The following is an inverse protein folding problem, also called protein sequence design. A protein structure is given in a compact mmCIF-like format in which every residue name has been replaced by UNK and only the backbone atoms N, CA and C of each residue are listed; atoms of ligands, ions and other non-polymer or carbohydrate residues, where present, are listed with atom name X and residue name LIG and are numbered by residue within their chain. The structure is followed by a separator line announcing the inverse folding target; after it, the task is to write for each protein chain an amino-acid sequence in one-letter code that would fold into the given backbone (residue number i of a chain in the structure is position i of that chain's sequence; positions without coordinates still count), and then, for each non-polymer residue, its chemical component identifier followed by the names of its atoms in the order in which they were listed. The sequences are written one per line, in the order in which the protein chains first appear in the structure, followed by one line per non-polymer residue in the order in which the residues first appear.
data_IF_312823560107
#
_entry.id   IF_312823560107
#
_cell.length_a   1.000
_cell.length_b   1.000
_cell.length_c   1.000
_cell.angle_alpha   90.00
_cell.angle_beta   90.00
_cell.angle_gamma   90.00
#
_symmetry.space_group_name_H-M   'P 1'
#
loop_
_entity.id
_entity.type
_entity.pdbx_description
1 polymer ?
#
# COMPACT_ATOMS: atom_id res chain seq x y z
N UNK A 1 -12.87 49.54 73.38
CA UNK A 1 -13.37 49.18 72.03
C UNK A 1 -12.69 48.78 70.88
N UNK A 2 -12.56 47.47 70.84
CA UNK A 2 -11.41 47.12 69.68
C UNK A 2 -12.05 46.01 68.27
N UNK A 3 -11.77 46.87 67.47
CA UNK A 3 -12.50 46.17 66.22
C UNK A 3 -10.89 45.11 65.89
N UNK A 4 -11.01 44.29 65.83
CA UNK A 4 -10.02 42.92 65.46
C UNK A 4 -10.62 41.91 64.16
N UNK A 5 -9.69 42.96 62.89
CA UNK A 5 -9.70 42.57 61.40
C UNK A 5 -9.26 41.18 61.65
N UNK A 6 -9.92 40.57 60.99
CA UNK A 6 -9.75 39.07 60.69
C UNK A 6 -9.27 39.04 59.04
N UNK A 7 -8.07 39.36 58.90
CA UNK A 7 -7.32 38.92 57.10
C UNK A 7 -7.99 37.73 56.76
N UNK A 8 -8.41 37.51 55.98
CA UNK A 8 -8.86 35.96 55.22
C UNK A 8 -8.11 35.75 54.29
N UNK A 9 -7.10 34.57 54.28
CA UNK A 9 -5.44 34.19 53.19
C UNK A 9 -6.55 33.50 52.24
N UNK A 10 -6.45 33.79 51.29
CA UNK A 10 -7.07 33.31 50.22
C UNK A 10 -5.72 32.00 49.58
N UNK A 11 -5.71 30.88 49.61
CA UNK A 11 -4.41 29.96 49.06
C UNK A 11 -5.12 29.67 47.65
N UNK A 12 -4.53 29.93 46.76
CA UNK A 12 -4.71 29.94 45.27
C UNK A 12 -3.72 28.62 45.33
N UNK A 13 -4.91 27.19 44.83
CA UNK A 13 -4.20 26.23 44.40
C UNK A 13 -4.16 25.90 43.03
N UNK A 14 -2.72 26.11 42.76
CA UNK A 14 -2.41 26.15 40.86
C UNK A 14 -2.52 24.29 40.95
N UNK A 15 -3.45 24.13 40.02
CA UNK A 15 -3.83 23.40 39.54
C UNK A 15 -2.72 22.61 37.83
N UNK A 16 -2.15 22.39 38.51
CA UNK A 16 -1.00 21.71 37.58
C UNK A 16 -1.72 20.67 36.07
N UNK A 17 -1.81 21.50 35.37
CA UNK A 17 -2.41 20.49 34.05
C UNK A 17 -1.43 19.63 32.97
N UNK A 18 -1.46 18.69 34.00
CA UNK A 18 -0.37 17.32 33.47
C UNK A 18 -0.51 17.03 32.16
N UNK A 19 -0.27 17.56 30.83
CA UNK A 19 -0.75 16.78 29.66
C UNK A 19 -1.09 15.51 29.51
N UNK A 20 -2.12 14.58 29.09
CA UNK A 20 -2.23 13.53 29.17
C UNK A 20 -1.31 12.69 28.01
N UNK A 21 -0.41 11.99 28.21
CA UNK A 21 0.73 11.67 27.27
C UNK A 21 -0.32 10.98 26.66
N UNK A 22 -0.70 11.11 25.20
CA UNK A 22 -1.98 10.09 24.43
C UNK A 22 -0.34 9.00 24.25
N UNK A 23 -0.84 7.85 24.71
CA UNK A 23 -0.28 6.43 24.94
C UNK A 23 -0.85 6.34 23.40
N UNK A 24 0.96 6.10 22.66
CA UNK A 24 0.63 5.29 21.35
C UNK A 24 0.00 4.22 21.46
N UNK A 25 -0.77 4.33 20.74
CA UNK A 25 -1.71 2.78 20.14
C UNK A 25 -0.53 1.45 19.75
N UNK A 26 -0.87 0.42 20.09
CA UNK A 26 0.25 -0.55 19.49
C UNK A 26 -0.27 -0.70 17.76
N UNK A 27 0.50 -0.84 16.86
CA UNK A 27 0.64 -1.11 15.69
C UNK A 27 -0.41 -2.64 15.74
N UNK A 28 -1.44 -2.13 14.70
CA UNK A 28 -2.71 -3.31 14.02
C UNK A 28 -1.40 -3.71 12.81
N UNK A 29 -1.36 -5.44 13.13
CA UNK A 29 -0.37 -6.22 11.98
C UNK A 29 -1.32 -6.94 11.51
N UNK A 30 -1.37 -7.22 10.27
CA UNK A 30 -1.99 -8.57 9.50
C UNK A 30 -0.90 -8.66 8.62
N UNK A 31 -0.58 -10.06 8.18
CA UNK A 31 0.84 -10.77 7.17
C UNK A 31 -0.26 -11.70 6.87
N UNK A 32 0.08 -12.34 5.63
CA UNK A 32 -0.63 -13.53 4.70
C UNK A 32 0.53 -13.91 3.99
N UNK A 33 0.66 -15.12 3.83
CA UNK A 33 1.70 -15.51 2.96
C UNK A 33 0.89 -16.81 2.57
N UNK A 34 0.96 -17.08 1.09
CA UNK A 34 0.27 -18.36 0.23
C UNK A 34 1.08 -19.11 -0.53
N UNK A 35 1.61 -19.62 -0.25
CA UNK A 35 2.32 -21.03 -2.00
C UNK A 35 1.30 -20.92 -2.89
N UNK A 36 1.60 -20.37 -3.79
CA UNK A 36 0.58 -21.01 -4.98
C UNK A 36 0.14 -22.31 -5.75
N UNK A 37 0.65 -23.37 -4.60
CA UNK A 37 0.20 -24.51 -4.90
C UNK A 37 -0.48 -25.25 -4.24
N UNK A 38 -1.56 -24.35 -3.72
CA UNK A 38 -3.08 -24.76 -2.96
C UNK A 38 -2.99 -25.42 -1.79
N UNK A 39 -1.87 -25.55 -1.14
CA UNK A 39 -1.86 -25.24 0.34
C UNK A 39 -2.99 -24.07 0.91
N UNK A 40 -2.88 -23.81 2.51
CA UNK A 40 -3.52 -22.77 2.77
C UNK A 40 -2.74 -21.78 3.23
N UNK A 41 -3.46 -20.48 3.31
CA UNK A 41 -2.39 -19.10 3.92
C UNK A 41 -2.05 -19.67 4.92
N UNK A 42 -0.74 -19.04 5.59
CA UNK A 42 -0.54 -18.87 6.60
C UNK A 42 -1.23 -17.02 6.85
N UNK A 43 -2.21 -16.77 7.88
CA UNK A 43 -2.99 -15.85 8.60
C UNK A 43 -2.57 -15.25 10.54
N UNK A 44 -1.64 -14.10 9.93
CA UNK A 44 -1.14 -13.61 11.25
C UNK A 44 -2.58 -13.60 12.57
N UNK A 45 -3.64 -12.89 11.84
CA UNK A 45 -4.62 -12.70 13.00
C UNK A 45 -5.62 -12.16 11.89
N UNK A 46 -6.66 -13.49 11.78
CA UNK A 46 -7.80 -13.56 10.67
C UNK A 46 -8.58 -12.01 11.02
N UNK A 47 -8.67 -11.46 12.24
CA UNK A 47 -9.91 -10.22 12.75
C UNK A 47 -8.91 -9.32 11.86
N UNK A 48 -7.88 -9.15 12.06
CA UNK A 48 -7.34 -7.73 11.85
C UNK A 48 -6.69 -7.85 9.94
N UNK A 49 -6.84 -9.43 9.87
CA UNK A 49 -6.34 -9.29 8.91
C UNK A 49 -8.09 -9.26 7.33
N UNK A 50 -9.17 -9.01 7.90
CA UNK A 50 -10.49 -8.94 7.55
C UNK A 50 -10.85 -7.15 7.13
N UNK A 51 -9.78 -6.60 8.42
CA UNK A 51 -10.34 -4.90 8.13
C UNK A 51 -9.91 -4.74 6.82
N UNK A 52 -11.12 -3.74 6.30
CA UNK A 52 -10.68 -2.82 5.32
C UNK A 52 -9.86 -1.22 5.46
N UNK A 53 -8.82 -1.10 4.59
CA UNK A 53 -8.30 0.13 4.50
C UNK A 53 -8.04 0.77 3.71
N UNK A 54 -7.87 1.98 3.17
CA UNK A 54 -7.25 2.86 1.57
C UNK A 54 -6.47 1.69 1.09
N UNK A 55 -6.48 1.11 -0.08
CA UNK A 55 -5.28 0.49 -0.32
C UNK A 55 -3.65 1.52 -0.25
N UNK A 56 -3.85 2.38 -0.52
CA UNK A 56 -2.84 3.88 -1.27
C UNK A 56 -2.32 3.33 -2.29
N UNK A 57 -0.84 2.93 -2.64
CA UNK A 57 -0.10 2.89 -3.80
C UNK A 57 0.19 1.50 -4.11
N UNK A 58 -0.67 0.51 -2.98
CA UNK A 58 -0.69 -0.98 -3.46
C UNK A 58 -2.10 -0.72 -4.49
N UNK A 59 -2.52 0.15 -4.63
CA UNK A 59 -3.40 0.23 -5.90
C UNK A 59 -3.20 0.54 -7.21
N UNK A 60 -1.83 1.14 -7.29
CA UNK A 60 -1.28 0.84 -8.62
C UNK A 60 -1.36 -0.19 -9.80
N UNK A 61 -1.25 -1.56 -8.77
CA UNK A 61 -0.96 -3.31 -9.46
C UNK A 61 -2.03 -3.06 -10.36
N UNK A 62 -3.77 -3.20 -9.75
CA UNK A 62 -4.99 -3.20 -10.25
C UNK A 62 -5.17 -1.98 -11.58
N UNK A 63 -4.99 -1.11 -10.99
CA UNK A 63 -4.92 0.63 -11.82
C UNK A 63 -4.26 0.39 -12.91
N UNK A 64 -2.88 -0.03 -13.00
CA UNK A 64 -2.10 -0.54 -14.26
C UNK A 64 -2.76 -1.23 -15.30
N UNK A 65 -3.29 -2.56 -14.90
CA UNK A 65 -4.52 -3.51 -15.74
C UNK A 65 -4.97 -2.73 -16.06
N UNK A 66 -5.81 -1.57 -15.65
CA UNK A 66 -7.11 -0.89 -16.16
C UNK A 66 -6.66 0.35 -16.88
N UNK A 67 -5.76 0.53 -16.81
CA UNK A 67 -4.74 1.38 -18.23
C UNK A 67 -4.69 1.11 -19.32
N UNK A 68 -4.08 0.01 -18.97
CA UNK A 68 -3.97 -0.97 -20.55
C UNK A 68 -5.09 -1.82 -20.88
N UNK A 69 -5.80 -2.13 -20.06
CA UNK A 69 -6.85 -2.60 -20.79
C UNK A 69 -8.16 -1.84 -21.14
N UNK A 70 -8.07 -0.75 -20.86
CA UNK A 70 -8.95 1.08 -21.51
C UNK A 70 -8.35 1.39 -22.16
N UNK A 71 -6.78 0.88 -22.69
CA UNK A 71 -5.78 1.60 -23.86
C UNK A 71 -6.01 3.08 -23.20
N UNK A 72 -5.98 3.46 -22.20
CA UNK A 72 -5.62 4.72 -21.75
C UNK A 72 -4.01 4.58 -21.52
N UNK A 73 -3.31 3.64 -21.37
CA UNK A 73 -1.98 3.24 -21.86
C UNK A 73 -1.43 2.36 -22.86
N UNK A 74 -1.36 2.42 -24.05
CA UNK A 74 -1.32 1.19 -25.24
C UNK A 74 0.11 0.75 -25.52
N UNK A 75 1.39 1.40 -24.91
CA UNK A 75 2.85 0.71 -24.42
C UNK A 75 3.28 1.24 -22.88
N UNK A 76 3.33 -0.21 -22.15
CA UNK A 76 3.92 0.09 -20.94
C UNK A 76 5.43 0.89 -20.56
N UNK A 77 5.92 0.89 -21.70
CA UNK A 77 7.46 1.28 -21.80
C UNK A 77 7.40 2.90 -22.50
N UNK A 78 6.41 3.18 -23.44
CA UNK A 78 6.18 4.77 -23.70
C UNK A 78 6.30 5.95 -22.71
N UNK A 79 6.80 7.15 -22.73
CA UNK A 79 6.93 7.87 -21.97
C UNK A 79 6.01 8.71 -21.48
N UNK A 80 5.56 9.12 -20.79
CA UNK A 80 4.38 10.56 -20.78
C UNK A 80 4.76 11.53 -20.17
N UNK A 81 5.15 12.70 -21.32
CA UNK A 81 5.68 13.49 -20.51
C UNK A 81 5.18 14.48 -19.05
N UNK A 82 6.20 14.64 -18.19
CA UNK A 82 5.99 15.67 -17.01
C UNK A 82 5.64 16.76 -17.43
N UNK A 83 4.94 17.43 -16.38
CA UNK A 83 4.25 18.83 -16.96
C UNK A 83 4.68 20.13 -16.26
N UNK A 84 6.07 19.40 -15.48
CA UNK A 84 7.07 20.65 -14.77
C UNK A 84 6.30 21.15 -13.50
N UNK A 85 5.30 20.16 -12.64
CA UNK A 85 4.76 20.68 -11.15
C UNK A 85 6.42 19.61 -10.48
N UNK A 86 6.53 20.44 -9.44
CA UNK A 86 7.52 19.99 -8.66
C UNK A 86 7.09 19.17 -7.62
N UNK A 87 7.51 18.12 -6.95
CA UNK A 87 7.19 17.44 -6.01
C UNK A 87 7.83 16.99 -4.76
N UNK A 88 7.50 16.35 -3.45
CA UNK A 88 8.75 16.30 -2.56
C UNK A 88 9.84 15.12 -2.95
N UNK A 89 9.93 14.42 -3.68
CA UNK A 89 10.51 13.41 -4.81
C UNK A 89 10.65 13.93 -5.95
N UNK A 90 12.05 14.16 -5.96
CA UNK A 90 12.54 14.68 -6.99
C UNK A 90 12.51 13.66 -8.67
N UNK A 91 12.13 12.17 -8.06
CA UNK A 91 13.10 11.63 -8.96
C UNK A 91 11.34 11.30 -9.86
N UNK A 92 10.11 12.03 -9.29
CA UNK A 92 8.74 12.22 -10.02
C UNK A 92 8.84 13.15 -11.02
N UNK A 93 9.74 14.32 -10.72
CA UNK A 93 10.29 15.72 -11.89
C UNK A 93 10.85 14.96 -13.12
N UNK A 94 10.32 13.97 -13.96
CA UNK A 94 10.57 14.08 -15.26
C UNK A 94 9.49 13.00 -15.56
N UNK A 95 9.62 12.57 -16.97
CA UNK A 95 8.88 11.82 -18.01
C UNK A 95 9.21 10.37 -17.61
N UNK A 96 7.75 9.62 -17.37
CA UNK A 96 7.80 8.65 -16.86
C UNK A 96 7.29 7.41 -18.03
N UNK A 97 7.19 6.23 -17.96
CA UNK A 97 6.59 5.46 -18.43
C UNK A 97 5.74 4.52 -17.47
N UNK A 98 4.56 4.01 -17.29
CA UNK A 98 3.85 3.08 -16.63
C UNK A 98 5.05 1.85 -15.73
N UNK A 99 5.46 1.37 -16.34
CA UNK A 99 6.62 0.76 -15.76
C UNK A 99 7.79 1.56 -14.46
N UNK A 100 8.59 2.64 -15.16
CA UNK A 100 9.13 3.43 -14.20
C UNK A 100 8.23 4.30 -13.64
N UNK A 101 7.01 4.68 -13.41
CA UNK A 101 6.09 4.85 -12.78
C UNK A 101 5.54 3.73 -11.25
N UNK A 102 5.26 2.99 -11.63
CA UNK A 102 5.13 1.85 -10.84
C UNK A 102 6.52 1.69 -9.77
N UNK A 103 7.60 1.00 -10.56
CA UNK A 103 8.59 1.29 -9.74
C UNK A 103 8.86 2.48 -8.59
N UNK A 104 8.71 3.70 -8.82
CA UNK A 104 8.94 5.07 -8.07
C UNK A 104 7.76 5.42 -7.43
N UNK A 105 6.73 4.68 -8.05
CA UNK A 105 5.69 4.69 -6.89
C UNK A 105 4.93 6.65 -7.69
N UNK A 106 5.14 6.72 -8.75
CA UNK A 106 4.60 8.14 -9.24
C UNK A 106 3.29 8.44 -9.18
N UNK A 107 3.21 9.20 -8.22
CA UNK A 107 1.19 9.81 -7.96
C UNK A 107 0.67 10.27 -9.17
N UNK A 108 1.66 11.66 -9.72
CA UNK A 108 1.20 11.93 -11.09
C UNK A 108 0.30 11.46 -11.98
N UNK A 109 1.00 10.03 -12.08
CA UNK A 109 1.56 9.36 -13.10
C UNK A 109 0.03 8.71 -13.82
N UNK A 110 -0.21 7.77 -11.97
CA UNK A 110 -1.30 7.29 -12.00
C UNK A 110 -2.82 8.29 -11.67
N UNK A 111 -2.89 9.58 -10.98
CA UNK A 111 -3.66 11.03 -11.19
C UNK A 111 -4.43 10.84 -12.51
N UNK A 112 -2.94 10.89 -13.37
CA UNK A 112 -3.49 11.61 -14.97
C UNK A 112 -4.39 10.41 -15.59
N UNK A 113 -3.71 9.16 -15.18
CA UNK A 113 -4.46 8.01 -16.20
C UNK A 113 -5.97 7.38 -15.77
N UNK A 114 -5.49 7.94 -14.16
CA UNK A 114 -7.54 8.01 -13.24
C UNK A 114 -8.18 9.04 -13.73
N UNK A 115 -8.01 10.22 -14.06
CA UNK A 115 -8.60 11.09 -14.77
C UNK A 115 -8.88 10.14 -16.32
N UNK A 116 -8.11 10.09 -17.12
CA UNK A 116 -8.15 9.82 -18.40
C UNK A 116 -9.28 8.49 -18.84
N UNK A 117 -8.75 7.41 -17.46
CA UNK A 117 -9.89 6.32 -17.12
C UNK A 117 -11.27 6.78 -17.32
N UNK A 118 -11.84 7.58 -16.37
CA UNK A 118 -12.72 8.00 -15.94
C UNK A 118 -13.74 7.00 -14.88
N UNK A 119 -14.45 7.76 -14.12
CA UNK A 119 -15.06 7.26 -12.85
C UNK A 119 -15.69 5.79 -13.47
N UNK A 120 -16.56 5.93 -14.38
CA UNK A 120 -17.39 5.11 -15.04
C UNK A 120 -16.82 3.20 -15.47
N UNK A 121 -15.94 3.85 -15.92
CA UNK A 121 -14.64 2.64 -16.78
C UNK A 121 -13.71 2.17 -15.42
N UNK A 122 -13.25 3.17 -14.33
CA UNK A 122 -13.13 2.49 -13.47
C UNK A 122 -13.85 1.36 -12.22
N UNK A 123 -14.74 2.07 -12.33
CA UNK A 123 -15.73 1.09 -11.06
C UNK A 123 -16.05 0.10 -11.91
N UNK A 124 -16.26 -0.33 -12.92
CA UNK A 124 -16.42 -1.23 -13.61
C UNK A 124 -15.27 -2.76 -14.04
N UNK A 125 -13.71 -1.49 -13.80
CA UNK A 125 -12.92 -2.89 -14.11
C UNK A 125 -12.89 -3.17 -12.29
N UNK A 126 -13.10 -2.41 -11.29
CA UNK A 126 -12.82 -3.02 -9.80
C UNK A 126 -13.95 -4.28 -10.05
N UNK A 127 -15.04 -4.05 -10.45
CA UNK A 127 -16.25 -5.20 -10.01
C UNK A 127 -15.95 -6.19 -11.05
N UNK A 128 -15.23 -6.24 -12.18
CA UNK A 128 -14.57 -7.12 -13.24
C UNK A 128 -13.27 -7.98 -12.24
N UNK A 129 -12.41 -6.92 -11.71
CA UNK A 129 -11.10 -7.36 -10.73
C UNK A 129 -11.98 -8.00 -9.69
N UNK A 130 -12.70 -7.79 -8.80
CA UNK A 130 -13.38 -8.07 -7.53
C UNK A 130 -12.00 -7.34 -6.74
N UNK A 131 -12.04 -6.26 -7.03
CA UNK A 131 -11.16 -5.62 -5.79
C UNK A 131 -11.57 -4.74 -4.94
N UNK A 132 -11.47 -5.25 -3.65
CA UNK A 132 -12.17 -4.19 -2.47
C UNK A 132 -13.18 -3.46 -2.56
N UNK A 133 -13.50 -2.40 -2.39
CA UNK A 133 -15.47 -1.82 -2.31
C UNK A 133 -15.68 -1.34 -3.86
N UNK A 134 -16.32 -1.94 -3.94
CA UNK A 134 -17.47 -1.52 -5.69
C UNK A 134 -17.17 -0.11 -5.92
N UNK A 135 -17.32 0.33 -4.76
CA UNK A 135 -17.70 2.01 -5.09
C UNK A 135 -16.89 2.49 -4.29
N UNK A 136 -16.80 3.97 -4.72
CA UNK A 136 -15.93 5.30 -3.70
C UNK A 136 -16.97 6.18 -5.01
N UNK A 137 -16.81 7.44 -4.19
CA UNK A 137 -17.33 8.82 -4.30
C UNK A 137 -16.30 9.58 -4.56
N UNK A 138 -16.43 10.74 -4.14
CA UNK A 138 -15.42 11.05 -4.33
C UNK A 138 -14.22 11.76 -4.98
N UNK A 139 -12.67 12.20 -5.32
CA UNK A 139 -11.86 12.66 -6.24
C UNK A 139 -11.70 11.69 -7.11
N UNK A 140 -11.70 11.75 -8.55
CA UNK A 140 -11.38 10.63 -9.31
C UNK A 140 -9.86 10.35 -9.44
N UNK A 141 -9.15 10.92 -8.85
CA UNK A 141 -7.43 11.08 -8.51
C UNK A 141 -7.07 10.97 -7.74
N UNK A 142 -7.63 10.41 -6.61
CA UNK A 142 -7.53 10.47 -5.18
C UNK A 142 -8.19 9.15 -4.40
N UNK A 143 -9.05 8.43 -5.21
CA UNK A 143 -9.50 7.80 -3.91
C UNK A 143 -9.53 6.69 -3.31
N UNK A 144 -8.41 6.10 -4.12
CA UNK A 144 -7.38 5.64 -3.43
C UNK A 144 -6.11 5.55 -2.42
N UNK A 145 -6.11 6.94 -2.10
CA UNK A 145 -5.82 7.52 -1.00
C UNK A 145 -6.53 8.29 0.15
N UNK A 146 -7.54 8.28 0.34
CA UNK A 146 -8.58 9.03 1.27
C UNK A 146 -9.17 8.08 1.90
N UNK A 147 -9.72 6.48 1.39
CA UNK A 147 -10.14 5.49 1.93
C UNK A 147 -11.71 5.57 1.05
N UNK A 148 -11.95 6.36 0.36
CA UNK A 148 -13.58 6.29 -0.28
C UNK A 148 -13.21 4.81 -1.02
N UNK A 149 -11.94 4.15 -1.59
CA UNK A 149 -12.11 2.62 -2.33
C UNK A 149 -11.38 2.19 -0.66
N UNK A 150 -11.56 1.11 -0.50
CA UNK A 150 -11.14 0.33 1.04
C UNK A 150 -10.89 -1.39 0.54
N UNK A 151 -9.61 -1.60 1.10
CA UNK A 151 -9.60 -3.19 0.68
C UNK A 151 -8.92 -3.59 2.02
N UNK A 152 -9.60 -5.03 2.18
CA UNK A 152 -8.82 -6.27 3.13
C UNK A 152 -7.11 -6.68 2.92
N UNK A 153 -6.50 -7.19 3.70
CA UNK A 153 -5.42 -7.80 3.33
C UNK A 153 -5.79 -9.10 2.63
N UNK A 154 -6.92 -9.65 3.12
CA UNK A 154 -7.55 -11.13 2.24
C UNK A 154 -8.08 -10.68 0.76
N UNK A 155 -8.99 -9.99 0.62
CA UNK A 155 -9.16 -8.82 -0.91
C UNK A 155 -7.75 -9.18 -1.75
N UNK A 156 -6.62 -8.27 -1.23
CA UNK A 156 -5.43 -8.17 -1.65
C UNK A 156 -4.79 -8.98 -2.00
N UNK A 157 -4.82 -10.41 -1.04
CA UNK A 157 -4.47 -11.79 -1.39
C UNK A 157 -4.97 -12.06 -2.72
N UNK A 158 -6.06 -12.55 -2.25
CA UNK A 158 -7.17 -13.32 -3.52
C UNK A 158 -6.79 -12.59 -4.71
N UNK A 159 -6.82 -10.92 -4.73
CA UNK A 159 -6.73 -10.53 -6.26
C UNK A 159 -5.01 -10.82 -6.74
N UNK A 160 -4.09 -10.53 -5.58
CA UNK A 160 -2.77 -11.48 -6.34
C UNK A 160 -2.55 -12.56 -6.61
N UNK A 161 -3.06 -13.50 -6.16
CA UNK A 161 -3.02 -14.86 -6.22
C UNK A 161 -3.62 -15.30 -7.83
N UNK A 162 -4.54 -14.75 -7.99
CA UNK A 162 -5.42 -14.08 -9.32
C UNK A 162 -4.26 -13.93 -10.19
N UNK A 163 -3.67 -12.64 -10.06
CA UNK A 163 -2.86 -12.21 -10.61
C UNK A 163 -1.72 -12.94 -11.12
N UNK A 164 -1.02 -13.35 -10.07
CA UNK A 164 0.58 -13.96 -10.62
C UNK A 164 -0.04 -15.58 -11.41
N UNK A 165 -1.50 -16.53 -10.66
CA UNK A 165 -1.71 -17.41 -11.71
C UNK A 165 -2.71 -17.23 -13.20
N UNK A 166 -2.55 -15.67 -13.80
CA UNK A 166 -3.48 -15.50 -14.92
C UNK A 166 -4.38 -15.76 -14.91
N UNK A 167 -5.14 -15.93 -13.73
CA UNK A 167 -7.10 -16.13 -13.84
C UNK A 167 -7.48 -14.70 -13.97
N UNK A 168 -7.14 -13.73 -13.62
CA UNK A 168 -7.61 -12.11 -13.91
C UNK A 168 -8.10 -12.14 -15.30
N UNK A 169 -9.43 -11.77 -15.04
CA UNK A 169 -10.27 -11.40 -16.90
C UNK A 169 -9.47 -10.08 -17.61
N UNK A 170 -8.59 -10.42 -17.59
CA UNK A 170 -7.66 -9.05 -18.67
C UNK A 170 -7.16 -9.80 -19.48
N UNK A 171 -5.94 -9.46 -20.88
CA UNK A 171 -5.35 -9.77 -21.42
C UNK A 171 -4.29 -10.34 -21.02
N UNK A 172 -3.39 -11.46 -20.88
CA UNK A 172 -2.36 -12.10 -20.24
C UNK A 172 -0.88 -11.42 -21.07
N UNK A 173 -0.88 -10.64 -21.94
CA UNK A 173 0.14 -9.42 -22.46
C UNK A 173 0.27 -8.48 -21.31
N UNK A 174 -1.03 -7.78 -20.64
CA UNK A 174 -1.05 -6.45 -19.92
C UNK A 174 -0.86 -7.32 -18.55
N UNK A 175 -0.87 -8.49 -17.82
CA UNK A 175 -0.55 -9.16 -16.92
C UNK A 175 0.90 -9.42 -17.17
N UNK A 176 1.61 -9.74 -18.17
CA UNK A 176 3.17 -9.68 -18.33
C UNK A 176 3.88 -8.95 -18.25
N UNK A 177 3.23 -7.31 -18.78
CA UNK A 177 3.64 -5.83 -18.65
C UNK A 177 3.46 -5.63 -17.35
N UNK A 178 2.72 -5.78 -16.42
CA UNK A 178 2.50 -5.11 -15.06
C UNK A 178 3.20 -6.03 -14.07
N UNK A 179 3.13 -7.45 -14.06
CA UNK A 179 4.52 -8.24 -13.57
C UNK A 179 6.10 -7.83 -13.54
N UNK A 180 6.44 -7.54 -15.09
CA UNK A 180 7.95 -6.91 -15.33
C UNK A 180 8.07 -5.63 -14.42
N UNK A 181 7.05 -4.88 -14.63
CA UNK A 181 7.07 -3.41 -14.03
C UNK A 181 7.18 -3.54 -12.26
N UNK A 182 6.45 -4.30 -11.77
CA UNK A 182 6.21 -5.20 -10.51
C UNK A 182 7.39 -5.33 -9.46
N UNK A 183 8.76 -5.81 -10.41
CA UNK A 183 10.12 -6.70 -10.31
C UNK A 183 10.62 -5.86 -9.66
N UNK A 184 11.41 -6.14 -8.86
CA UNK A 184 11.91 -5.26 -7.85
C UNK A 184 13.93 -5.59 -7.65
N UNK A 185 14.55 -4.62 -6.93
CA UNK A 185 15.79 -5.05 -7.35
C UNK A 185 16.33 -6.06 -6.47
N UNK A 186 17.14 -6.89 -6.75
CA UNK A 186 17.76 -8.17 -5.69
C UNK A 186 17.52 -7.33 -4.42
N UNK A 187 17.31 -7.75 -3.32
CA UNK A 187 17.42 -7.89 -1.94
C UNK A 187 17.09 -6.46 -1.64
N UNK A 188 16.30 -5.73 -2.29
CA UNK A 188 15.59 -4.14 -1.97
C UNK A 188 14.13 -4.29 -2.90
N UNK A 189 13.62 -2.98 -2.15
CA UNK A 189 12.24 -2.51 -2.87
C UNK A 189 12.44 -1.11 -2.64
N UNK A 190 11.51 -0.67 -4.39
CA UNK A 190 11.85 0.53 -4.42
C UNK A 190 10.40 1.75 -4.83
N UNK A 191 10.50 2.83 -3.85
CA UNK A 191 9.54 3.49 -3.82
C UNK A 191 9.13 4.70 -3.61
N UNK A 192 8.45 5.13 -3.04
CA UNK A 192 8.09 7.10 -3.64
C UNK A 192 9.34 7.75 -2.87
N UNK A 193 9.64 6.84 -1.27
CA UNK A 193 10.79 7.11 -0.52
C UNK A 193 12.24 6.94 -0.81
N UNK A 194 12.46 5.97 -2.24
CA UNK A 194 14.44 5.92 -2.53
C UNK A 194 13.91 4.32 -2.55
N UNK A 195 14.99 3.57 -2.77
CA UNK A 195 15.49 2.36 -2.51
C UNK A 195 15.73 1.80 -1.27
N UNK A 196 15.37 0.82 -0.66
CA UNK A 196 15.26 -0.05 0.93
C UNK A 196 15.69 -1.14 0.73
N UNK A 197 16.02 -1.53 1.84
CA UNK A 197 16.42 -3.14 1.88
C UNK A 197 15.29 -4.58 1.80
N UNK A 198 15.23 -5.21 1.30
CA UNK A 198 14.13 -6.13 1.43
C UNK A 198 14.63 -7.67 1.39
N UNK A 199 15.94 -7.79 2.48
CA UNK A 199 16.92 -9.45 2.49
C UNK A 199 16.16 -10.16 2.89
N UNK A 200 15.80 -11.32 2.21
CA UNK A 200 15.58 -12.64 2.15
C UNK A 200 15.76 -13.83 2.14
N UNK A 201 15.93 -14.51 3.65
CA UNK A 201 17.13 -15.92 3.54
C UNK A 201 16.49 -17.11 2.46
N UNK A 202 15.56 -16.62 1.44
CA UNK A 202 15.25 -17.68 1.03
C UNK A 202 16.18 -18.42 -0.11
N UNK A 203 15.96 -19.52 -0.47
CA UNK A 203 17.01 -20.12 -1.75
C UNK A 203 16.62 -19.69 -2.83
N UNK A 204 18.27 -19.35 -3.73
CA UNK A 204 18.26 -18.92 -4.68
C UNK A 204 18.08 -19.55 -5.93
N UNK A 205 17.88 -19.36 -7.38
CA UNK A 205 17.23 -18.07 -7.63
C UNK A 205 16.10 -17.46 -7.00
N UNK A 206 16.20 -15.83 -6.56
CA UNK A 206 14.99 -15.55 -6.01
C UNK A 206 15.03 -14.10 -6.62
N UNK A 207 13.59 -14.18 -6.92
CA UNK A 207 12.93 -12.87 -7.41
C UNK A 207 11.62 -12.44 -6.61
N UNK A 208 11.88 -10.95 -6.47
CA UNK A 208 11.00 -10.20 -5.65
C UNK A 208 9.94 -9.67 -6.69
N UNK A 209 9.18 -9.50 -6.67
CA UNK A 209 7.72 -8.37 -7.11
C UNK A 209 6.77 -8.10 -5.63
N UNK A 210 7.33 -6.58 -5.90
CA UNK A 210 6.65 -5.50 -4.43
C UNK A 210 6.30 -4.51 -4.81
N UNK A 211 4.76 -4.24 -4.28
CA UNK A 211 4.02 -2.35 -4.07
C UNK A 211 4.16 -2.51 -2.71
N UNK A 212 4.81 -1.38 -2.45
CA UNK A 212 4.57 -0.51 -1.22
C UNK A 212 3.65 0.23 -1.40
N UNK A 213 2.44 0.83 -0.16
CA UNK A 213 1.67 1.72 -0.50
C UNK A 213 1.46 2.10 1.13
N UNK A 214 1.23 3.79 1.39
CA UNK A 214 1.68 4.60 2.35
C UNK A 214 0.10 5.44 2.40
N UNK A 215 -0.42 5.79 3.64
CA UNK A 215 -1.79 6.64 3.60
C UNK A 215 -1.87 7.26 4.93
N UNK A 216 -2.69 8.75 4.76
CA UNK A 216 -2.96 8.36 6.60
C UNK A 216 -4.02 9.34 5.96
N UNK A 217 -5.46 8.57 6.61
CA UNK A 217 -6.76 8.64 6.53
C UNK A 217 -7.04 8.43 8.03
N UNK A 218 -8.24 10.11 8.26
CA UNK A 218 -8.32 10.15 9.73
C UNK A 218 -7.29 10.41 10.91
N UNK A 219 -5.96 11.02 10.55
CA UNK A 219 -4.92 10.69 11.07
C UNK A 219 -4.09 9.27 11.49
N UNK A 220 -4.70 8.03 10.83
CA UNK A 220 -4.07 7.11 11.05
C UNK A 220 -3.21 6.48 9.82
N UNK A 221 -1.83 6.28 10.29
CA UNK A 221 -1.38 5.61 8.93
C UNK A 221 -1.40 4.37 8.82
N UNK A 222 -1.27 3.78 7.62
CA UNK A 222 -1.43 2.60 7.34
C UNK A 222 -0.36 2.26 6.28
N UNK A 223 0.42 1.07 6.67
CA UNK A 223 2.01 1.13 5.36
C UNK A 223 1.28 -0.38 4.96
N UNK A 224 1.61 -0.29 3.97
CA UNK A 224 1.18 -1.42 3.02
C UNK A 224 2.51 -1.94 2.48
N UNK A 225 2.76 -3.57 2.17
CA UNK A 225 3.60 -4.22 0.72
C UNK A 225 2.90 -5.12 0.33
N UNK A 226 2.38 -5.16 -0.65
CA UNK A 226 1.98 -6.65 -1.10
C UNK A 226 2.80 -7.15 -2.52
N UNK A 227 3.03 -8.39 -2.56
CA UNK A 227 3.82 -8.99 -3.71
C UNK A 227 3.96 -10.52 -3.92
N UNK A 228 4.55 -10.90 -4.76
CA UNK A 228 5.26 -12.51 -4.50
C UNK A 228 6.45 -12.38 -4.69
N UNK A 229 7.11 -13.60 -4.23
CA UNK A 229 8.38 -13.77 -4.15
C UNK A 229 8.16 -15.08 -4.99
N UNK A 230 9.12 -15.50 -6.10
CA UNK A 230 9.79 -16.99 -6.84
C UNK A 230 10.89 -17.14 -6.38
N UNK A 231 10.81 -18.41 -6.08
CA UNK A 231 12.44 -19.26 -5.47
C UNK A 231 12.15 -20.64 -6.15
N UNK A 232 12.88 -20.74 -6.83
CA UNK A 232 13.12 -22.45 -7.07
C UNK A 232 11.79 -22.79 -8.22
N UNK A 233 11.23 -21.90 -9.12
CA UNK A 233 10.31 -22.40 -9.75
C UNK A 233 8.63 -22.17 -8.75
N UNK A 234 9.04 -21.97 -8.08
CA UNK A 234 7.60 -21.36 -7.26
C UNK A 234 7.21 -20.31 -6.81
N UNK A 235 5.92 -19.84 -6.84
CA UNK A 235 5.65 -18.92 -6.28
C UNK A 235 4.77 -18.61 -5.08
N UNK A 236 5.41 -17.37 -4.10
CA UNK A 236 4.79 -17.27 -3.02
C UNK A 236 4.22 -15.87 -2.96
N UNK A 237 2.64 -15.57 -3.07
CA UNK A 237 2.06 -14.36 -2.59
C UNK A 237 2.26 -13.97 -0.93
N UNK A 238 2.48 -12.77 -0.81
CA UNK A 238 2.35 -12.18 0.48
C UNK A 238 1.77 -10.77 0.21
N UNK A 239 1.41 -10.14 1.51
CA UNK A 239 0.35 -8.95 1.96
C UNK A 239 0.94 -9.20 2.80
N UNK A 240 1.60 -7.42 3.60
CA UNK A 240 1.56 -7.43 5.06
C UNK A 240 0.74 -5.95 5.20
N UNK A 241 0.51 -5.41 6.00
CA UNK A 241 -0.20 -4.56 6.55
C UNK A 241 0.27 -3.96 7.79
N UNK A 242 0.86 -2.74 7.79
CA UNK A 242 0.73 -2.25 9.42
C UNK A 242 -0.12 -1.03 9.58
N UNK A 243 -1.20 -0.50 10.37
CA UNK A 243 -1.80 0.67 10.54
C UNK A 243 -1.66 0.99 12.13
N UNK A 244 -1.69 2.51 12.45
CA UNK A 244 -1.04 2.59 13.47
C UNK A 244 -1.52 4.45 14.17
N UNK A 245 -1.08 4.72 15.08
CA UNK A 245 -0.55 6.47 14.87
C UNK A 245 0.13 7.17 13.61
N UNK A 246 0.11 8.58 13.97
CA UNK A 246 0.76 9.27 13.43
C UNK A 246 2.28 9.09 13.23
N UNK A 247 2.98 8.35 14.16
CA UNK A 247 4.37 7.89 14.76
C UNK A 247 4.73 6.44 13.77
N UNK A 248 3.41 5.95 13.40
CA UNK A 248 4.12 4.85 12.56
C UNK A 248 4.57 4.49 11.09
N UNK A 249 6.33 4.02 11.34
CA UNK A 249 7.09 4.12 10.14
C UNK A 249 5.93 4.06 9.13
N UNK A 250 6.64 4.85 7.99
CA UNK A 250 6.32 3.95 6.55
C UNK A 250 6.77 2.88 6.24
N UNK A 251 7.77 2.49 7.20
CA UNK A 251 8.39 1.39 5.67
C UNK A 251 7.96 0.08 7.17
N UNK A 252 7.21 0.00 7.84
CA UNK A 252 6.27 -0.71 8.73
C UNK A 252 5.99 -2.04 8.09
N UNK A 253 5.19 -1.95 6.76
CA UNK A 253 4.64 -2.76 6.17
C UNK A 253 5.55 -3.50 5.77
N UNK A 254 6.59 -3.16 5.41
CA UNK A 254 7.81 -3.58 4.84
C UNK A 254 8.87 -4.83 5.70
N UNK A 255 8.95 -3.78 6.48
CA UNK A 255 9.84 -5.03 7.95
C UNK A 255 8.69 -5.80 8.46
N UNK A 256 7.50 -5.52 8.62
CA UNK A 256 6.75 -6.73 8.87
C UNK A 256 6.97 -7.55 7.63
N UNK A 257 6.52 -7.46 6.61
CA UNK A 257 6.74 -8.65 5.63
C UNK A 257 8.22 -9.31 5.89
N UNK A 258 9.55 -8.68 5.38
CA UNK A 258 10.47 -9.16 5.61
C UNK A 258 11.03 -10.53 6.94
N UNK A 259 10.41 -9.92 8.18
CA UNK A 259 10.42 -10.25 9.29
C UNK A 259 9.78 -11.86 9.25
N UNK A 260 8.27 -11.92 8.55
CA UNK A 260 7.62 -12.82 8.59
C UNK A 260 7.72 -13.81 7.46
N UNK A 261 8.31 -13.27 6.54
CA UNK A 261 8.84 -13.65 5.24
C UNK A 261 10.13 -14.87 5.55
N UNK A 262 11.13 -14.18 6.05
CA UNK A 262 12.00 -15.26 6.62
C UNK A 262 11.68 -16.26 7.77
N UNK A 263 10.88 -15.95 8.86
CA UNK A 263 10.02 -17.17 9.56
C UNK A 263 9.15 -17.86 8.88
N UNK A 264 9.05 -17.92 7.65
CA UNK A 264 7.79 -18.87 7.11
C UNK A 264 8.31 -19.35 5.53
N UNK A 265 9.73 -19.48 5.66
CA UNK A 265 10.54 -19.51 4.31
C UNK A 265 9.89 -21.07 4.10
N UNK A 266 9.62 -21.49 2.71
CA UNK A 266 9.40 -22.50 1.82
C UNK A 266 10.19 -23.54 1.97
N UNK A 267 10.05 -24.97 2.54
CA UNK A 267 11.18 -26.18 2.68
C UNK A 267 11.48 -26.68 1.17
#
# INVERSE_FOLDING_TARGET
MNLASRGAVWVLALAALVPAARAATEPRECVLIQALDGSAPFVSDATECAVKTAPASTFKVPHALIALETGVVTDPLALVPWDGTKYPNPAWEKPHSLDSAMKSSVLWFYQRTAGLIGRERMLAWLERLQYGSDKYEGDQTAFWLNGDLAVSPLEQLDFLSRFITNRLPVARRNVDAVKAAFQMPPGAITNATGTHPFALSWPAPLVVHAKTGNATVAGRRISWVVGYVESQGRSTAFVARARGGADLSMQAGADLAVRTLNAHRPR
#
